data_IF_860684405528
#
_entry.id   IF_860684405528
#
_cell.length_a   1.000
_cell.length_b   1.000
_cell.length_c   1.000
_cell.angle_alpha   90.00
_cell.angle_beta   90.00
_cell.angle_gamma   90.00
#
_symmetry.space_group_name_H-M   'P 1'
#
loop_
_entity.id
_entity.type
_entity.pdbx_description
1 polymer ?
#
# COMPACT_ATOMS: atom_id res chain seq x y z
N UNK A 1 9.47 3.42 -10.72
CA UNK A 1 7.87 3.12 -10.63
C UNK A 1 7.54 2.84 -9.39
N UNK A 2 6.44 2.92 -9.33
CA UNK A 2 5.24 1.90 -7.98
C UNK A 2 3.90 2.22 -8.41
N UNK A 3 3.72 0.54 -8.18
CA UNK A 3 2.02 0.28 -8.65
C UNK A 3 1.23 0.83 -7.30
N UNK A 4 0.26 1.36 -7.26
CA UNK A 4 -0.56 1.91 -6.33
C UNK A 4 -1.81 1.75 -6.75
N UNK A 5 -2.67 0.89 -5.97
CA UNK A 5 -4.32 0.55 -5.74
C UNK A 5 -4.69 1.55 -5.15
N UNK A 6 -5.92 2.04 -5.17
CA UNK A 6 -7.07 2.42 -3.83
C UNK A 6 -8.17 1.99 -4.72
N UNK A 7 -9.10 1.25 -3.76
CA UNK A 7 -10.38 0.59 -4.27
C UNK A 7 -10.28 0.06 -5.61
N UNK A 8 -9.46 -0.76 -5.47
CA UNK A 8 -9.44 -1.29 -7.23
C UNK A 8 -8.94 -0.60 -8.34
N UNK A 9 -8.90 1.00 -8.32
CA UNK A 9 -8.16 1.17 -9.54
C UNK A 9 -6.50 1.51 -8.84
N UNK A 10 -5.65 0.87 -10.18
CA UNK A 10 -4.65 1.26 -10.01
C UNK A 10 -3.73 2.08 -11.05
N UNK A 11 -2.43 2.19 -10.76
CA UNK A 11 -1.67 3.37 -11.43
C UNK A 11 -0.61 2.99 -11.17
N UNK A 12 0.26 3.10 -11.96
CA UNK A 12 2.05 2.96 -11.70
C UNK A 12 2.18 4.44 -11.60
N UNK A 13 2.69 4.49 -10.22
CA UNK A 13 3.57 6.64 -10.53
C UNK A 13 5.12 6.24 -10.49
N UNK A 14 5.57 7.20 -11.65
CA UNK A 14 6.88 7.60 -11.46
C UNK A 14 7.17 8.69 -10.63
N UNK A 15 8.36 9.05 -10.47
CA UNK A 15 9.00 9.87 -9.85
C UNK A 15 8.54 11.35 -9.96
N UNK A 16 7.94 11.80 -9.04
CA UNK A 16 7.42 13.31 -8.79
C UNK A 16 5.73 12.95 -8.97
N UNK A 17 4.95 11.91 -9.15
CA UNK A 17 3.94 11.23 -9.17
C UNK A 17 3.44 11.09 -8.21
N UNK A 18 1.89 11.35 -7.34
CA UNK A 18 1.50 10.81 -6.12
C UNK A 18 -0.07 10.49 -6.52
N UNK A 19 -0.62 9.85 -5.88
CA UNK A 19 -2.13 9.86 -5.11
C UNK A 19 -2.52 9.57 -4.04
N UNK A 20 -3.91 9.89 -3.75
CA UNK A 20 -4.39 9.40 -2.27
C UNK A 20 -5.21 8.57 -1.54
N UNK A 21 -4.68 8.30 -0.86
CA UNK A 21 -5.87 6.92 0.20
C UNK A 21 -6.90 7.68 1.10
N UNK A 22 -8.36 7.73 0.50
CA UNK A 22 -9.03 8.52 1.36
C UNK A 22 -9.47 7.54 2.73
N UNK A 23 -9.38 8.17 3.96
CA UNK A 23 -9.55 6.94 5.16
C UNK A 23 -11.12 6.50 4.88
N UNK A 24 -10.75 4.83 5.06
CA UNK A 24 -11.81 3.52 4.63
C UNK A 24 -11.55 2.88 3.62
N UNK A 25 -10.94 3.34 2.66
CA UNK A 25 -10.08 2.84 1.45
C UNK A 25 -9.44 1.69 1.41
N UNK A 26 -9.79 0.55 0.74
CA UNK A 26 -8.66 -0.50 0.89
C UNK A 26 -7.41 -0.18 -0.25
N UNK A 27 -6.43 -0.16 -0.10
CA UNK A 27 -5.14 0.02 -0.73
C UNK A 27 -4.05 -0.76 -0.93
N UNK A 28 -3.46 -0.76 -2.05
CA UNK A 28 -1.95 -1.41 -1.69
C UNK A 28 -0.67 -0.50 -2.69
N UNK A 29 0.20 -1.08 -2.25
CA UNK A 29 1.60 -0.74 -3.43
C UNK A 29 2.33 -2.15 -3.65
N UNK A 30 2.74 -2.06 -4.35
CA UNK A 30 3.33 -3.76 -4.94
C UNK A 30 4.77 -2.64 -6.21
N UNK A 31 5.52 -3.61 -5.86
CA UNK A 31 6.70 -3.13 -7.01
C UNK A 31 6.90 -4.53 -7.76
N UNK A 32 6.32 -4.80 -9.39
CA UNK A 32 6.45 -5.52 -10.08
C UNK A 32 7.18 -5.67 -11.46
N UNK A 33 7.70 -4.53 -10.96
CA UNK A 33 8.90 -4.09 -11.97
C UNK A 33 10.03 -4.16 -11.91
N UNK A 34 11.27 -4.66 -12.93
CA UNK A 34 12.68 -5.09 -12.24
C UNK A 34 13.37 -3.99 -11.35
N UNK A 35 12.83 -2.59 -11.50
CA UNK A 35 13.85 -1.85 -11.08
C UNK A 35 13.27 -1.79 -9.57
N UNK A 36 14.65 -1.28 -8.10
CA UNK A 36 13.80 -1.17 -6.89
C UNK A 36 13.21 0.20 -7.20
N UNK A 37 11.84 0.34 -6.53
CA UNK A 37 11.48 1.62 -6.24
C UNK A 37 11.41 2.16 -5.23
N UNK A 38 11.36 3.70 -4.64
CA UNK A 38 11.36 3.59 -3.50
C UNK A 38 10.38 5.40 -3.70
N UNK A 39 9.54 4.87 -2.55
CA UNK A 39 8.60 6.01 -2.59
C UNK A 39 8.37 6.70 -0.87
N UNK A 40 7.97 7.80 -0.89
CA UNK A 40 7.71 8.82 0.39
C UNK A 40 5.69 8.14 0.70
N UNK A 41 5.69 7.87 2.01
CA UNK A 41 4.68 7.49 2.57
C UNK A 41 4.41 8.38 3.78
N UNK A 42 2.86 9.35 3.83
CA UNK A 42 2.86 10.15 4.36
C UNK A 42 1.50 9.83 5.10
N UNK A 43 1.38 9.53 6.35
CA UNK A 43 0.47 9.04 7.04
C UNK A 43 -0.65 10.03 8.22
N UNK A 44 -1.12 10.34 7.81
CA UNK A 44 -2.37 11.33 9.20
C UNK A 44 -3.74 10.56 9.78
N UNK A 45 -3.51 10.24 11.00
CA UNK A 45 -2.23 9.95 11.74
C UNK A 45 -1.35 8.67 11.21
N UNK A 46 -0.72 9.13 12.09
CA UNK A 46 0.76 7.80 12.08
C UNK A 46 0.05 6.82 13.07
N UNK A 47 0.85 6.18 12.03
CA UNK A 47 0.93 4.63 12.78
C UNK A 47 1.88 4.49 13.61
N UNK A 48 3.33 4.83 13.63
CA UNK A 48 4.05 4.75 14.21
C UNK A 48 5.68 4.07 13.62
N UNK A 49 6.63 4.19 13.61
CA UNK A 49 7.80 3.75 12.82
C UNK A 49 7.81 2.20 13.69
N UNK A 50 6.99 2.02 14.90
CA UNK A 50 7.02 0.70 15.55
C UNK A 50 6.55 -0.48 14.60
N UNK A 51 5.37 -0.60 13.87
CA UNK A 51 4.55 -1.09 13.42
C UNK A 51 5.40 -1.67 12.07
N UNK A 52 6.35 -1.41 11.22
CA UNK A 52 7.12 -1.37 10.54
C UNK A 52 8.01 -2.21 11.05
N UNK A 53 8.73 -2.41 12.02
CA UNK A 53 9.63 -2.72 12.81
C UNK A 53 9.50 -4.49 13.11
N UNK A 54 8.07 -4.26 13.77
CA UNK A 54 7.47 -5.72 13.96
C UNK A 54 6.99 -6.23 12.78
N UNK A 55 6.48 -5.67 11.90
CA UNK A 55 6.39 -6.02 10.22
C UNK A 55 7.97 -6.76 10.15
N UNK A 56 8.63 -6.46 10.44
CA UNK A 56 10.40 -6.52 9.42
C UNK A 56 10.68 -7.75 10.69
N UNK A 57 10.20 -7.86 11.87
CA UNK A 57 10.72 -8.67 12.63
C UNK A 57 9.88 -10.32 11.83
N UNK A 58 8.78 -10.13 11.63
CA UNK A 58 8.08 -11.48 11.01
C UNK A 58 8.82 -11.51 9.64
N UNK A 59 8.65 -10.72 8.78
CA UNK A 59 8.90 -11.13 7.58
C UNK A 59 10.66 -11.45 7.16
N UNK A 60 11.39 -10.51 8.37
CA UNK A 60 12.86 -11.29 7.81
C UNK A 60 13.03 -12.85 8.74
N UNK A 61 12.28 -13.51 9.32
CA UNK A 61 12.31 -14.48 10.25
C UNK A 61 12.86 -15.42 9.72
N UNK A 62 13.24 -15.92 7.88
CA UNK A 62 13.68 -16.61 7.11
C UNK A 62 12.03 -17.93 6.90
N UNK A 63 11.81 -17.76 5.77
CA UNK A 63 11.19 -18.24 5.01
C UNK A 63 10.10 -17.90 4.94
N UNK A 64 8.67 -18.22 4.29
CA UNK A 64 7.73 -17.57 3.87
C UNK A 64 7.05 -16.65 5.42
N UNK A 65 6.59 -15.47 5.25
CA UNK A 65 6.18 -14.67 6.24
C UNK A 65 4.79 -15.51 6.91
N UNK A 66 4.71 -15.77 8.26
CA UNK A 66 4.02 -16.20 8.93
C UNK A 66 2.53 -15.23 9.27
N UNK A 67 1.65 -15.46 7.93
CA UNK A 67 0.00 -14.62 7.82
C UNK A 67 -0.33 -14.56 8.58
N UNK A 68 -1.01 -15.54 9.46
CA UNK A 68 -1.46 -15.61 10.92
C UNK A 68 -0.59 -14.42 12.03
N UNK A 69 0.44 -14.53 12.28
CA UNK A 69 0.92 -13.33 12.63
C UNK A 69 0.91 -11.55 12.33
N UNK A 70 1.08 -11.59 11.06
CA UNK A 70 1.02 -10.48 10.50
C UNK A 70 -0.31 -9.50 10.30
N UNK A 71 -1.33 -10.33 10.43
CA UNK A 71 -2.85 -10.58 10.41
C UNK A 71 -2.87 -10.03 12.13
N UNK A 72 -2.52 -10.51 13.06
CA UNK A 72 -2.93 -10.60 14.22
C UNK A 72 -1.93 -8.97 14.87
N UNK A 73 -0.59 -9.00 14.07
CA UNK A 73 0.01 -7.61 14.26
C UNK A 73 -0.94 -6.75 13.57
N UNK A 74 -1.41 -6.25 12.51
CA UNK A 74 -2.01 -5.26 12.06
C UNK A 74 -3.16 -4.73 12.85
N UNK A 75 -3.56 -5.67 13.80
CA UNK A 75 -4.86 -5.56 14.09
C UNK A 75 -4.71 -4.78 15.42
N UNK A 76 -3.60 -5.32 15.96
CA UNK A 76 -3.26 -4.67 17.40
C UNK A 76 -2.44 -3.25 17.20
N UNK A 77 -2.43 -2.53 15.68
CA UNK A 77 -2.10 -1.28 15.55
C UNK A 77 -3.30 -0.60 14.67
N UNK A 78 -5.05 -1.67 14.98
CA UNK A 78 -5.88 -0.82 14.55
C UNK A 78 -6.49 -1.02 12.96
N UNK A 79 -5.42 -2.01 11.96
CA UNK A 79 -5.61 -1.99 10.77
C UNK A 79 -6.60 -2.74 10.39
N UNK A 80 -7.01 -2.68 9.69
CA UNK A 80 -7.99 -3.61 8.71
C UNK A 80 -7.57 -3.93 7.57
N UNK A 81 -7.38 -5.48 7.54
CA UNK A 81 -6.58 -6.49 6.33
C UNK A 81 -7.83 -6.36 5.53
N UNK A 82 -7.63 -6.30 3.85
CA UNK A 82 -8.93 -6.37 3.18
C UNK A 82 -9.01 -7.88 2.64
N UNK A 83 -10.70 -7.92 2.75
CA UNK A 83 -10.92 -9.26 2.23
C UNK A 83 -10.10 -9.98 1.26
N UNK A 84 -9.78 -11.64 1.41
CA UNK A 84 -9.46 -12.34 0.50
C UNK A 84 -10.30 -11.84 -0.76
N UNK A 85 -9.48 -12.33 -1.89
CA UNK A 85 -9.72 -12.23 -3.59
C UNK A 85 -10.02 -10.49 -3.59
N UNK A 86 -9.58 -9.35 -2.91
CA UNK A 86 -10.25 -7.80 -3.03
C UNK A 86 -8.65 -6.98 -4.15
N UNK A 87 -7.46 -8.07 -4.30
CA UNK A 87 -6.48 -7.64 -5.00
C UNK A 87 -6.90 -8.38 -6.46
N UNK A 88 -6.86 -7.25 -7.75
CA UNK A 88 -6.94 -7.03 -9.44
C UNK A 88 -8.58 -7.96 -9.65
N UNK A 89 -8.86 -6.64 -9.95
CA UNK A 89 -9.57 -6.08 -11.10
C UNK A 89 -8.31 -5.82 -12.14
N UNK A 90 -8.30 -6.44 -12.96
CA UNK A 90 -6.76 -6.10 -14.27
C UNK A 90 -7.91 -5.01 -14.92
N UNK A 91 -7.73 -3.31 -14.96
CA UNK A 91 -8.54 -2.43 -14.98
C UNK A 91 -7.62 -1.52 -16.49
N UNK A 92 -8.33 -1.11 -17.39
CA UNK A 92 -7.48 -0.41 -18.54
C UNK A 92 -7.08 0.83 -18.11
N UNK A 93 -5.92 1.44 -19.04
CA UNK A 93 -5.46 2.56 -18.71
C UNK A 93 -6.57 4.23 -18.38
N UNK A 94 -6.30 4.52 -16.78
CA UNK A 94 -6.92 5.89 -16.66
C UNK A 94 -5.77 6.97 -17.30
N UNK A 95 -6.16 7.27 -18.61
CA UNK A 95 -5.77 8.50 -19.14
C UNK A 95 -6.54 9.74 -18.84
N UNK A 96 -6.27 10.10 -17.86
CA UNK A 96 -6.79 11.76 -17.44
C UNK A 96 -5.79 12.21 -15.89
N UNK A 97 -5.57 13.64 -16.61
CA UNK A 97 -5.09 14.49 -15.52
C UNK A 97 -5.59 14.45 -14.12
N UNK A 98 -4.99 14.00 -13.05
CA UNK A 98 -5.33 14.13 -12.09
C UNK A 98 -5.63 15.78 -11.93
N UNK A 99 -7.33 16.35 -11.39
CA UNK A 99 -7.50 17.71 -10.69
C UNK A 99 -6.40 17.65 -9.82
N UNK A 100 -5.74 19.03 -10.12
CA UNK A 100 -4.75 19.57 -8.50
C UNK A 100 -6.00 20.18 -7.18
N UNK A 101 -5.68 19.49 -6.30
CA UNK A 101 -6.50 19.74 -5.28
C UNK A 101 -6.34 21.41 -4.86
N UNK A 102 -7.48 22.14 -4.81
CA UNK A 102 -7.12 23.34 -4.44
C UNK A 102 -6.21 23.59 -3.20
N UNK A 103 -5.26 25.03 -3.16
CA UNK A 103 -4.42 25.76 -2.26
C UNK A 103 -4.33 25.45 -1.12
#
# INVERSE_FOLDING_TARGET
TLRYSVDGVERDLRAGEWMFTPRGSVHQFSNPHSESARALIVLTPDIGAQYFRDVASIVNAGGPPDRAKLLGLMSKYGLVPAPQGAAAQQGAPADGPATPAPR
#
